data_IF_695975807672
#
_entry.id   IF_695975807672
#
_cell.length_a   1.000
_cell.length_b   1.000
_cell.length_c   1.000
_cell.angle_alpha   90.00
_cell.angle_beta   90.00
_cell.angle_gamma   90.00
#
_symmetry.space_group_name_H-M   'P 1'
#
loop_
_entity.id
_entity.type
_entity.pdbx_description
1 polymer ?
#
# COMPACT_ATOMS: atom_id res chain seq x y z
N UNK A 1 24.47 -2.04 -0.45
CA UNK A 1 23.92 -0.90 0.10
C UNK A 1 22.54 -0.36 -0.11
N UNK A 2 22.22 -0.11 -1.56
CA UNK A 2 21.16 0.76 -1.67
C UNK A 2 19.71 -0.41 -1.94
N UNK A 3 20.03 -1.75 -2.30
CA UNK A 3 19.03 -2.74 -2.00
C UNK A 3 18.56 -2.81 -0.60
N UNK A 4 19.52 -2.81 0.08
CA UNK A 4 18.85 -3.22 1.74
C UNK A 4 18.27 -2.16 1.96
N UNK A 5 18.58 -0.65 1.74
CA UNK A 5 17.82 0.38 2.13
C UNK A 5 16.60 0.44 1.65
N UNK A 6 16.48 0.12 0.03
CA UNK A 6 15.22 -0.08 -0.44
C UNK A 6 14.33 -1.09 0.45
N UNK A 7 15.07 -2.23 0.56
CA UNK A 7 13.64 -3.03 1.13
C UNK A 7 13.53 -2.80 2.44
N UNK A 8 14.40 -2.40 3.41
CA UNK A 8 13.85 -2.00 5.01
C UNK A 8 13.23 -0.70 4.60
N UNK A 9 12.91 0.09 3.88
CA UNK A 9 11.84 1.42 3.60
C UNK A 9 10.72 0.71 3.11
N UNK A 10 10.49 -0.26 2.12
CA UNK A 10 9.50 -1.04 1.38
C UNK A 10 9.04 -2.12 2.60
N UNK A 11 9.64 -2.71 3.61
CA UNK A 11 9.62 -3.26 4.91
C UNK A 11 8.51 -2.17 6.28
N UNK A 12 9.28 -1.03 6.07
CA UNK A 12 8.56 0.18 7.17
C UNK A 12 7.40 0.37 6.09
N UNK A 13 7.06 0.67 5.34
CA UNK A 13 5.72 0.99 4.66
C UNK A 13 4.92 0.01 4.60
N UNK A 14 4.87 -1.17 4.65
CA UNK A 14 4.05 -2.24 4.51
C UNK A 14 3.82 -2.61 5.79
N UNK A 15 4.62 -2.89 7.08
CA UNK A 15 4.10 -2.97 8.00
C UNK A 15 3.39 -2.05 8.71
N UNK A 16 3.63 -0.86 8.23
CA UNK A 16 2.79 0.77 8.64
C UNK A 16 1.07 0.44 8.07
N UNK A 17 1.11 -0.31 7.33
CA UNK A 17 -0.17 -0.38 6.09
C UNK A 17 -1.08 -1.41 6.92
N UNK A 18 -0.08 -2.23 7.01
CA UNK A 18 -0.89 -3.76 7.94
C UNK A 18 -1.03 -2.98 9.35
N UNK A 19 -0.68 -1.72 10.38
CA UNK A 19 -1.01 -1.51 11.61
C UNK A 19 -1.77 -0.54 11.05
N UNK A 20 -2.47 -0.04 10.03
CA UNK A 20 -2.97 0.98 9.98
C UNK A 20 -2.46 2.42 10.55
N UNK A 21 -0.97 2.40 10.81
CA UNK A 21 -0.69 3.79 11.66
C UNK A 21 0.05 4.46 10.28
N UNK A 22 -1.29 5.70 9.98
CA UNK A 22 -0.86 6.91 9.13
C UNK A 22 0.18 7.64 8.81
N UNK A 23 0.57 8.18 10.38
CA UNK A 23 2.37 8.50 10.58
C UNK A 23 2.87 7.99 10.28
N UNK A 24 3.75 6.80 10.32
CA UNK A 24 4.46 5.46 9.66
C UNK A 24 4.60 5.57 8.64
N UNK A 25 3.19 5.60 8.12
CA UNK A 25 3.39 5.36 6.06
C UNK A 25 3.74 6.54 5.71
N UNK A 26 2.91 8.47 6.06
CA UNK A 26 3.42 8.94 5.79
C UNK A 26 5.00 9.60 6.10
N UNK A 27 5.50 9.04 6.82
CA UNK A 27 7.48 8.91 7.16
C UNK A 27 8.14 8.42 5.92
N UNK A 28 7.60 7.21 5.58
CA UNK A 28 7.98 6.93 4.61
C UNK A 28 7.70 7.25 2.84
N UNK A 29 7.02 8.30 2.39
CA UNK A 29 6.54 8.68 1.60
C UNK A 29 7.49 10.12 1.09
N UNK A 30 7.61 10.36 0.39
CA UNK A 30 8.18 12.03 -0.35
C UNK A 30 6.65 12.46 -0.39
N UNK A 31 7.26 13.86 -0.47
CA UNK A 31 5.39 14.55 -0.06
C UNK A 31 4.91 15.15 -1.31
N UNK A 32 5.49 14.51 -2.54
CA UNK A 32 4.72 14.59 -3.68
C UNK A 32 4.38 13.41 -4.24
N UNK A 33 4.85 12.32 -3.31
CA UNK A 33 4.01 10.66 -3.95
C UNK A 33 2.69 10.74 -4.63
N UNK A 34 2.50 9.51 -5.59
CA UNK A 34 1.66 9.31 -5.96
C UNK A 34 1.49 8.10 -5.94
N UNK A 35 -0.30 7.78 -5.97
CA UNK A 35 -0.50 6.57 -5.78
C UNK A 35 -1.12 5.61 -6.88
N UNK A 36 -1.50 4.99 -7.08
CA UNK A 36 -2.30 4.29 -8.33
C UNK A 36 -2.93 3.07 -7.50
N UNK A 37 -4.18 2.82 -7.72
CA UNK A 37 -4.77 1.46 -7.55
C UNK A 37 -4.71 1.01 -8.93
N UNK A 38 -4.66 -0.26 -9.21
CA UNK A 38 -5.02 -1.06 -10.04
C UNK A 38 -5.70 -2.51 -10.47
N UNK A 39 -5.91 -3.24 -10.78
CA UNK A 39 -6.58 -2.71 -12.20
C UNK A 39 -7.22 -1.40 -12.30
N UNK A 40 -6.99 -0.70 -13.47
CA UNK A 40 -7.35 0.84 -14.14
C UNK A 40 -9.34 0.25 -13.95
N UNK A 41 -9.40 -1.09 -14.23
CA UNK A 41 -11.66 -1.20 -14.32
C UNK A 41 -11.58 -1.28 -12.83
N UNK A 42 -11.26 -0.95 -11.98
CA UNK A 42 -11.73 -0.39 -10.71
C UNK A 42 -12.25 1.19 -10.43
N UNK A 43 -11.72 1.59 -11.49
CA UNK A 43 -12.56 3.32 -11.63
C UNK A 43 -11.92 3.96 -10.61
N UNK A 44 -11.01 3.17 -9.96
CA UNK A 44 -10.19 4.63 -8.75
C UNK A 44 -9.05 5.34 -9.40
N UNK A 45 -9.52 6.77 -9.81
CA UNK A 45 -8.23 7.78 -9.55
C UNK A 45 -7.01 7.70 -8.71
N UNK A 46 -6.02 8.07 -9.44
CA UNK A 46 -4.78 8.44 -8.96
C UNK A 46 -5.10 9.30 -7.66
N UNK A 47 -4.22 9.17 -6.23
CA UNK A 47 -4.27 9.56 -4.87
C UNK A 47 -3.18 10.56 -4.77
N UNK A 48 -2.83 11.57 -4.71
CA UNK A 48 -2.06 12.03 -3.24
C UNK A 48 -1.72 11.49 -1.64
N UNK A 49 -0.40 11.82 -1.36
CA UNK A 49 -0.33 11.72 0.34
C UNK A 49 -1.66 11.69 1.07
N UNK A 50 -2.53 13.14 0.80
CA UNK A 50 -3.80 13.31 1.61
C UNK A 50 -5.08 12.23 1.64
N UNK A 51 -5.11 12.06 0.03
CA UNK A 51 -5.78 10.85 -0.53
C UNK A 51 -5.63 9.56 0.32
N UNK A 52 -4.31 9.31 0.22
CA UNK A 52 -3.96 7.61 0.60
C UNK A 52 -4.11 7.22 1.96
N UNK A 53 -3.66 8.23 2.79
CA UNK A 53 -4.10 8.51 3.97
C UNK A 53 -5.97 8.32 4.60
N UNK A 54 -6.22 9.47 3.62
CA UNK A 54 -7.70 9.17 4.03
C UNK A 54 -8.10 7.78 3.41
N UNK A 55 -8.00 7.03 2.58
CA UNK A 55 -8.55 5.45 2.13
C UNK A 55 -8.05 4.57 3.24
N UNK A 56 -6.54 4.90 3.89
CA UNK A 56 -6.39 4.00 4.85
C UNK A 56 -7.14 4.02 6.08
N UNK A 57 -7.44 5.58 7.02
CA UNK A 57 -7.85 5.37 7.38
C UNK A 57 -9.63 4.26 7.87
N UNK A 58 -10.56 5.50 6.42
CA UNK A 58 -11.58 4.53 6.19
C UNK A 58 -11.27 2.89 6.06
N UNK A 59 -10.17 2.31 5.39
CA UNK A 59 -10.09 1.00 5.64
C UNK A 59 -9.81 0.40 6.61
N UNK A 60 -9.08 1.00 7.95
CA UNK A 60 -8.68 0.67 9.50
C UNK A 60 -10.33 0.65 9.89
N UNK A 61 -11.41 1.63 9.73
CA UNK A 61 -12.28 1.67 10.42
C UNK A 61 -13.59 0.67 9.95
N UNK A 62 -13.35 0.49 9.01
CA UNK A 62 -14.28 -1.19 8.56
C UNK A 62 -13.64 -2.55 8.68
N UNK A 63 -12.12 -2.45 8.90
CA UNK A 63 -11.60 -3.94 9.37
C UNK A 63 -12.00 -3.57 11.09
N UNK A 64 -12.34 -2.87 11.92
CA UNK A 64 -12.47 -2.59 13.12
C UNK A 64 -10.85 -1.77 13.80
N UNK A 65 -10.46 -1.71 12.80
CA UNK A 65 -9.00 -1.06 13.19
C UNK A 65 -7.97 -2.64 13.87
N UNK A 66 -8.65 -3.57 13.19
CA UNK A 66 -7.37 -4.99 13.68
C UNK A 66 -6.39 -4.69 12.48
N UNK A 67 -5.24 -5.27 13.03
CA UNK A 67 -3.97 -4.94 12.19
C UNK A 67 -4.10 -6.09 11.27
N UNK A 68 -3.55 -6.04 9.64
CA UNK A 68 -3.82 -6.68 8.67
C UNK A 68 -2.46 -7.40 8.25
N UNK A 69 -2.50 -8.85 7.93
CA UNK A 69 -0.93 -8.91 7.72
C UNK A 69 -0.58 -8.49 6.08
N UNK A 70 0.16 -7.48 6.13
CA UNK A 70 1.04 -7.35 5.07
C UNK A 70 2.40 -7.76 5.20
N UNK A 71 3.16 -8.05 3.87
CA UNK A 71 4.49 -8.50 3.33
C UNK A 71 4.91 -7.75 1.87
N UNK A 72 6.25 -7.43 2.01
CA UNK A 72 6.54 -6.85 1.41
C UNK A 72 7.47 -7.94 -0.10
N UNK A 73 7.04 -8.29 -0.81
CA UNK A 73 7.32 -9.10 -2.34
C UNK A 73 8.85 -8.31 -2.74
N UNK A 74 10.13 -7.94 -2.47
CA UNK A 74 11.00 -7.60 -3.62
C UNK A 74 11.43 -8.34 -4.23
N UNK A 75 10.90 -8.46 -5.32
CA UNK A 75 11.28 -9.46 -6.60
C UNK A 75 11.92 -10.90 -6.17
N UNK A 76 10.27 -11.25 -5.84
CA UNK A 76 10.43 -12.93 -5.70
C UNK A 76 9.16 -13.11 -6.12
N UNK A 77 9.12 -13.85 -7.09
CA UNK A 77 7.67 -14.44 -7.69
C UNK A 77 7.29 -15.34 -6.41
N UNK A 78 5.77 -15.12 -6.09
CA UNK A 78 5.32 -15.16 -4.88
C UNK A 78 4.22 -14.50 -4.56
N UNK A 79 2.43 -14.65 -4.16
CA UNK A 79 1.45 -14.25 -4.14
C UNK A 79 1.75 -13.98 -2.74
N UNK A 80 1.02 -12.91 -2.44
CA UNK A 80 0.26 -12.69 -1.09
C UNK A 80 -1.15 -12.60 -0.88
N UNK A 81 -1.43 -13.70 0.71
CA UNK A 81 -2.89 -13.20 1.34
C UNK A 81 -2.78 -12.12 2.09
N UNK A 82 -3.54 -11.20 1.77
CA UNK A 82 -4.36 -10.07 2.61
C UNK A 82 -6.40 -10.73 2.97
N UNK A 83 -5.69 -11.89 3.65
CA UNK A 83 -6.94 -12.61 3.83
C UNK A 83 -7.43 -12.64 2.77
N UNK A 84 -9.13 -12.42 2.09
CA UNK A 84 -8.81 -12.60 1.19
C UNK A 84 -8.99 -12.25 -0.04
N UNK A 85 -7.95 -11.40 -0.11
CA UNK A 85 -7.48 -10.44 -1.30
C UNK A 85 -6.00 -10.55 -1.27
N UNK A 86 -5.62 -10.65 -2.76
CA UNK A 86 -3.97 -10.82 -2.77
C UNK A 86 -3.35 -9.55 -3.59
N UNK A 87 -2.54 -8.88 -3.18
CA UNK A 87 -2.22 -7.89 -3.82
C UNK A 87 -0.60 -7.89 -4.48
N UNK A 88 -0.12 -7.03 -5.37
CA UNK A 88 1.08 -6.91 -6.03
C UNK A 88 1.57 -5.57 -5.55
N UNK A 89 2.69 -5.30 -5.17
CA UNK A 89 3.72 -3.74 -5.29
C UNK A 89 4.28 -3.30 -5.51
N UNK A 90 4.75 -2.19 -7.22
CA UNK A 90 5.99 -1.86 -7.26
C UNK A 90 6.08 -0.41 -6.35
N UNK A 91 7.24 0.00 -5.89
CA UNK A 91 7.51 0.88 -5.49
C UNK A 91 9.02 1.57 -6.23
N UNK A 92 8.28 3.15 -6.28
CA UNK A 92 10.20 3.47 -6.75
C UNK A 92 10.82 4.52 -5.80
N UNK A 93 11.86 4.61 -5.81
CA UNK A 93 12.46 5.35 -4.57
C UNK A 93 12.90 6.88 -5.67
N UNK A 94 13.31 7.88 -4.61
CA UNK A 94 14.03 8.47 -4.70
C UNK A 94 15.56 8.41 -4.87
N UNK A 95 16.41 9.32 -5.69
CA UNK A 95 18.13 8.65 -5.77
C UNK A 95 18.64 8.56 -4.38
N UNK A 96 17.99 9.35 -3.34
CA UNK A 96 18.45 9.27 -2.60
C UNK A 96 18.05 7.77 -1.65
N UNK A 97 17.14 6.73 -1.93
CA UNK A 97 16.23 5.41 -1.63
C UNK A 97 16.10 5.77 -0.06
N UNK A 98 15.74 6.41 0.45
CA UNK A 98 15.34 7.41 1.98
C UNK A 98 14.24 7.64 2.13
N UNK A 99 13.10 7.70 0.64
CA UNK A 99 11.78 8.07 0.88
C UNK A 99 11.43 7.33 -0.71
N UNK A 100 10.19 6.91 -0.47
CA UNK A 100 9.14 6.66 -1.61
C UNK A 100 8.68 7.37 -2.25
N UNK A 101 8.92 7.54 -4.08
CA UNK A 101 8.56 8.47 -4.79
C UNK A 101 6.45 8.15 -5.24
N UNK A 102 6.86 6.70 -5.77
CA UNK A 102 5.61 5.78 -6.59
C UNK A 102 5.63 5.11 -6.13
N UNK A 103 3.87 4.42 -5.91
CA UNK A 103 3.28 3.33 -5.48
C UNK A 103 2.31 2.58 -6.54
N UNK A 104 2.63 1.16 -6.98
CA UNK A 104 1.85 1.08 -7.91
C UNK A 104 1.29 -0.44 -7.18
N UNK A 105 0.03 -0.80 -7.26
CA UNK A 105 -0.50 -1.46 -6.58
C UNK A 105 -1.83 -2.27 -7.01
N UNK A 106 -1.50 -3.75 -7.83
CA UNK A 106 -2.23 -4.37 -8.53
C UNK A 106 -2.73 -5.35 -7.45
N UNK A 107 -4.36 -5.23 -7.19
CA UNK A 107 -5.05 -6.44 -6.46
C UNK A 107 -5.88 -7.10 -7.09
N UNK A 108 -6.43 -8.12 -6.67
CA UNK A 108 -7.68 -9.22 -7.09
C UNK A 108 -8.88 -8.21 -6.81
N UNK A 109 -9.07 -7.88 -8.11
CA UNK A 109 -10.32 -7.10 -8.16
C UNK A 109 -12.13 -7.52 -8.21
N UNK A 110 -11.89 -8.92 -7.88
CA UNK A 110 -12.98 -9.29 -7.27
C UNK A 110 -13.24 -9.43 -6.00
N UNK A 111 -12.04 -9.66 -5.29
CA UNK A 111 -11.76 -9.67 -4.07
C UNK A 111 -11.78 -8.21 -3.15
N UNK A 112 -11.20 -7.22 -4.06
CA UNK A 112 -11.58 -5.90 -3.41
C UNK A 112 -12.86 -5.56 -3.55
N UNK A 113 -13.33 -5.31 -4.47
CA UNK A 113 -14.96 -5.41 -4.56
C UNK A 113 -15.91 -5.51 -3.76
N UNK A 114 -15.90 -6.90 -3.30
CA UNK A 114 -16.44 -8.03 -1.95
C UNK A 114 -16.26 -6.69 -1.17
N UNK A 115 -14.70 -6.30 -0.74
CA UNK A 115 -14.41 -5.81 0.59
C UNK A 115 -14.94 -4.38 0.37
N UNK A 116 -14.78 -3.44 -0.44
CA UNK A 116 -15.53 -2.69 -0.66
C UNK A 116 -17.02 -2.17 -0.27
N UNK A 117 -17.93 -3.62 -0.56
CA UNK A 117 -19.38 -3.12 -0.37
C UNK A 117 -19.29 -3.76 0.77
N UNK A 118 -18.06 -3.82 1.75
CA UNK A 118 -18.58 -4.01 3.20
C UNK A 118 -17.87 -2.99 4.09
N UNK A 119 -17.42 -1.99 3.21
CA UNK A 119 -17.41 -0.84 3.97
C UNK A 119 -18.65 0.52 3.65
N UNK A 120 -19.58 0.28 3.31
CA UNK A 120 -20.71 1.37 2.55
C UNK A 120 -21.76 1.16 4.13
#
# INVERSE_FOLDING_TARGET
MAREQQKDLAEKFVEAQGKWDTSAIEATLASDAKHDLLPASLGVGQKDNAGKLEVTKKMASAHGEKPVNRKAALFIEKEYDFGAVQSFLVLNFNEANDKITHTVEFVNAEAQKKLMAKMQ
#
